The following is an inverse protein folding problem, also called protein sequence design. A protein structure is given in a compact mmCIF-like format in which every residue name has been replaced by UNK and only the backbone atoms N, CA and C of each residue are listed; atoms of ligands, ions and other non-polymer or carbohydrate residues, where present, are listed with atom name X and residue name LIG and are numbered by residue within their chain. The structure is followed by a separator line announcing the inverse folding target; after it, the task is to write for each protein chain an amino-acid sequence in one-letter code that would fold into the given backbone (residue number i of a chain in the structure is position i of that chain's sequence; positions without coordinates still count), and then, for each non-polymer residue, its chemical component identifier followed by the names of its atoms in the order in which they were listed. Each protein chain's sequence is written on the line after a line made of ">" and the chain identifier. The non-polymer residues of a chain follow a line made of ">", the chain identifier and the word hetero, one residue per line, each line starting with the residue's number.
data_IF_816992051163
#
_entry.id   IF_816992051163
#
_cell.length_a   1.000
_cell.length_b   1.000
_cell.length_c   1.000
_cell.angle_alpha   90.00
_cell.angle_beta   90.00
_cell.angle_gamma   90.00
#
_symmetry.space_group_name_H-M   'P 1'
#
loop_
_entity.id
_entity.type
_entity.pdbx_description
1 polymer ?
#
# COMPACT_ATOMS: atom_id res chain seq x y z
N UNK A 1 24.40 86.58 64.41
CA UNK A 1 23.10 86.61 63.25
C UNK A 1 23.15 85.43 62.13
N UNK A 2 22.08 85.12 61.84
CA UNK A 2 22.28 83.81 60.53
C UNK A 2 22.52 84.83 59.50
N UNK A 3 23.87 84.23 58.58
CA UNK A 3 23.96 84.73 56.98
C UNK A 3 22.47 84.59 56.01
N UNK A 4 21.69 85.74 55.73
CA UNK A 4 20.69 85.23 55.14
C UNK A 4 21.54 84.80 53.55
N UNK A 5 22.64 85.21 52.67
CA UNK A 5 22.97 84.36 51.54
C UNK A 5 23.38 83.30 51.98
N UNK A 6 23.95 82.66 52.93
CA UNK A 6 24.16 81.05 53.63
C UNK A 6 22.86 80.72 53.52
N UNK A 7 21.65 80.70 54.14
CA UNK A 7 20.61 80.18 54.31
C UNK A 7 19.80 79.60 52.80
N UNK A 8 20.24 80.94 51.64
CA UNK A 8 19.71 80.70 50.58
C UNK A 8 20.28 79.95 49.43
N UNK A 9 21.67 79.69 49.66
CA UNK A 9 22.40 79.12 48.87
C UNK A 9 21.94 77.37 49.25
N UNK A 10 22.01 77.40 51.03
CA UNK A 10 21.07 76.01 51.16
C UNK A 10 19.80 75.60 50.38
N UNK A 11 18.93 76.25 50.51
CA UNK A 11 18.08 76.06 49.77
C UNK A 11 17.53 75.98 48.39
N UNK A 12 18.70 76.75 47.54
CA UNK A 12 18.82 76.25 46.04
C UNK A 12 19.29 75.29 46.08
N UNK A 13 20.31 74.68 46.56
CA UNK A 13 20.91 73.58 46.56
C UNK A 13 19.52 72.26 46.84
N UNK A 14 19.06 72.74 48.31
CA UNK A 14 18.09 71.62 48.22
C UNK A 14 16.73 71.65 47.45
N UNK A 15 16.27 72.81 46.82
CA UNK A 15 15.64 72.85 45.36
C UNK A 15 15.78 72.14 44.29
N UNK A 16 17.09 72.09 44.04
CA UNK A 16 17.67 71.21 42.40
C UNK A 16 17.89 69.70 43.22
N UNK A 17 18.16 69.48 44.04
CA UNK A 17 18.58 68.05 44.72
C UNK A 17 16.30 67.42 44.51
N UNK A 18 16.02 68.26 45.19
CA UNK A 18 14.05 67.68 45.21
C UNK A 18 13.77 67.67 43.66
N UNK A 19 14.13 68.76 42.68
CA UNK A 19 13.69 68.21 40.85
C UNK A 19 14.57 67.43 40.67
N UNK A 20 15.97 67.31 41.00
CA UNK A 20 16.54 65.89 40.18
C UNK A 20 16.12 64.57 41.01
N UNK A 21 15.45 64.32 42.62
CA UNK A 21 14.62 63.17 42.47
C UNK A 21 13.62 63.12 41.77
N UNK A 22 12.35 64.59 41.26
CA UNK A 22 11.15 64.07 40.66
C UNK A 22 11.78 63.91 38.96
N UNK A 23 12.80 64.47 38.40
CA UNK A 23 13.36 63.73 37.42
C UNK A 23 13.22 62.20 37.15
N UNK A 24 14.42 61.79 38.42
CA UNK A 24 14.66 59.90 38.32
C UNK A 24 13.18 59.39 38.62
N UNK A 25 11.93 60.38 39.34
CA UNK A 25 10.96 59.56 39.47
C UNK A 25 10.39 59.18 38.16
N UNK A 26 10.17 60.33 37.06
CA UNK A 26 9.32 60.21 36.34
C UNK A 26 10.04 59.71 34.64
N UNK A 27 11.25 59.57 34.97
CA UNK A 27 12.34 58.72 34.14
C UNK A 27 11.85 57.13 34.84
N UNK A 28 11.15 56.63 35.78
CA UNK A 28 11.14 55.29 36.67
C UNK A 28 9.80 55.19 36.35
N UNK A 29 8.93 56.05 36.03
CA UNK A 29 7.82 55.85 35.74
C UNK A 29 7.26 55.79 34.18
N UNK A 30 8.13 56.42 33.72
CA UNK A 30 8.50 55.89 32.31
C UNK A 30 8.85 54.72 31.99
N UNK A 31 9.82 54.41 32.42
CA UNK A 31 10.69 52.83 32.65
C UNK A 31 9.35 51.73 32.51
N UNK A 32 9.05 51.83 33.73
CA UNK A 32 8.32 50.54 34.31
C UNK A 32 6.63 50.50 33.16
N UNK A 33 6.22 51.75 32.68
CA UNK A 33 5.31 51.58 31.49
C UNK A 33 5.44 50.71 29.96
N UNK A 34 6.90 51.31 29.70
CA UNK A 34 7.24 50.99 28.48
C UNK A 34 7.44 49.37 28.92
N UNK A 35 8.48 48.89 30.11
CA UNK A 35 8.41 47.42 30.49
C UNK A 35 7.22 46.79 30.71
N UNK A 36 5.98 47.26 31.42
CA UNK A 36 4.68 46.52 31.15
C UNK A 36 3.98 46.52 30.14
N UNK A 37 4.23 47.45 29.17
CA UNK A 37 3.40 47.97 27.84
C UNK A 37 4.66 46.34 26.64
N UNK A 38 6.00 46.26 26.66
CA UNK A 38 6.68 45.34 26.42
C UNK A 38 6.12 43.91 26.71
N UNK A 39 5.83 43.54 28.18
CA UNK A 39 5.70 42.12 28.46
C UNK A 39 4.36 41.84 28.44
N UNK A 40 3.17 42.96 28.40
CA UNK A 40 1.80 42.47 27.81
C UNK A 40 2.06 42.80 26.12
N UNK A 41 2.73 42.94 25.56
CA UNK A 41 3.28 42.38 24.02
C UNK A 41 3.48 40.84 23.92
N UNK A 42 4.73 40.91 24.76
CA UNK A 42 5.08 39.39 24.66
C UNK A 42 4.56 38.56 24.98
N UNK A 43 3.44 38.13 25.71
CA UNK A 43 2.56 37.32 26.53
C UNK A 43 1.53 37.15 25.37
N UNK A 44 0.92 38.38 24.77
CA UNK A 44 -0.14 38.17 24.01
C UNK A 44 0.18 37.56 23.04
N UNK A 45 1.57 37.69 22.35
CA UNK A 45 2.40 36.83 21.03
C UNK A 45 2.49 35.47 21.53
N UNK A 46 3.07 35.08 22.49
CA UNK A 46 3.29 34.10 23.10
C UNK A 46 2.10 32.93 23.51
N UNK A 47 0.81 33.72 23.88
CA UNK A 47 -0.50 32.99 23.49
C UNK A 47 -0.73 32.71 22.33
N UNK A 48 -0.67 33.76 21.20
CA UNK A 48 -1.26 32.98 19.46
C UNK A 48 -0.35 32.50 19.31
N UNK A 49 0.89 32.49 19.34
CA UNK A 49 1.87 31.12 19.10
C UNK A 49 1.25 30.18 19.65
N UNK A 50 0.91 29.83 21.04
CA UNK A 50 0.66 28.86 21.79
C UNK A 50 -1.03 27.89 20.78
N UNK A 51 -1.79 28.90 20.55
CA UNK A 51 -2.87 28.67 19.91
C UNK A 51 -2.77 28.21 18.54
N UNK A 52 -2.00 28.80 17.78
CA UNK A 52 -1.34 28.08 16.54
C UNK A 52 -0.86 26.59 16.44
N UNK A 53 -0.30 26.19 17.37
CA UNK A 53 0.57 25.24 17.53
C UNK A 53 -0.06 24.00 17.96
N UNK A 54 -1.56 24.28 19.02
CA UNK A 54 -2.43 23.59 19.16
C UNK A 54 -3.46 23.34 17.78
N UNK A 55 -3.73 23.89 16.92
CA UNK A 55 -4.67 24.27 15.78
C UNK A 55 -3.95 23.19 14.93
N UNK A 56 -2.30 23.42 14.79
CA UNK A 56 -1.74 22.67 13.95
C UNK A 56 -1.80 21.15 14.55
N UNK A 57 -1.07 20.52 15.38
CA UNK A 57 -1.40 19.36 16.41
C UNK A 57 -2.97 19.21 15.56
N UNK A 58 -3.22 19.66 15.94
CA UNK A 58 -5.33 18.78 16.11
C UNK A 58 -5.21 18.51 14.17
N UNK A 59 -4.60 19.48 13.81
CA UNK A 59 -4.91 19.31 12.22
C UNK A 59 -4.02 17.96 11.45
N UNK A 60 -2.86 18.19 12.06
CA UNK A 60 -1.71 16.85 11.98
C UNK A 60 -2.36 15.38 12.11
N UNK A 61 -2.75 15.51 13.42
CA UNK A 61 -3.54 14.35 13.74
C UNK A 61 -4.98 14.27 13.41
N UNK A 62 -5.68 14.86 12.61
CA UNK A 62 -6.56 14.75 11.66
C UNK A 62 -6.41 14.06 10.21
N UNK A 63 -5.53 14.90 9.96
CA UNK A 63 -5.01 14.21 8.42
C UNK A 63 -4.22 13.07 8.60
N UNK A 64 -3.57 12.72 9.78
CA UNK A 64 -3.20 10.93 9.89
C UNK A 64 -4.25 10.27 10.48
N UNK A 65 -5.25 10.50 11.19
CA UNK A 65 -6.13 9.63 11.22
C UNK A 65 -6.65 9.22 9.35
N UNK A 66 -7.13 10.52 8.44
CA UNK A 66 -7.73 9.85 7.24
C UNK A 66 -6.73 8.90 6.89
N UNK A 67 -5.19 9.85 6.88
CA UNK A 67 -4.29 8.96 5.83
C UNK A 67 -4.25 7.61 6.28
N UNK A 68 -4.49 7.09 7.18
CA UNK A 68 -4.63 5.95 8.56
C UNK A 68 -6.11 5.16 7.78
N UNK A 69 -7.09 5.96 7.67
CA UNK A 69 -8.24 5.23 7.28
C UNK A 69 -8.07 5.16 5.75
N UNK A 70 -7.86 5.57 4.73
CA UNK A 70 -7.65 5.45 3.79
C UNK A 70 -6.47 4.23 3.33
N UNK A 71 -5.86 4.22 3.87
CA UNK A 71 -4.34 3.26 3.48
C UNK A 71 -5.20 2.08 4.07
N UNK A 72 -6.06 1.45 4.99
CA UNK A 72 -6.96 0.57 5.26
C UNK A 72 -7.72 -0.02 4.89
N UNK A 73 -8.45 1.47 4.02
CA UNK A 73 -9.42 0.80 3.44
C UNK A 73 -9.06 0.23 1.51
N UNK A 74 -7.88 0.88 1.66
CA UNK A 74 -7.13 0.21 0.04
C UNK A 74 -6.39 -1.16 0.08
N UNK A 75 -5.77 -1.00 1.53
CA UNK A 75 -5.32 -2.77 2.04
C UNK A 75 -7.03 -3.47 2.09
N UNK A 76 -7.66 -3.30 2.13
CA UNK A 76 -9.20 -4.11 2.16
C UNK A 76 -9.56 -4.39 0.23
N UNK A 77 -8.95 -3.33 -0.51
CA UNK A 77 -9.26 -3.72 -1.84
C UNK A 77 -7.93 -4.17 -2.60
N UNK A 78 -6.95 -4.78 -2.29
CA UNK A 78 -5.52 -5.39 -2.37
C UNK A 78 -6.35 -6.60 -2.76
N UNK A 79 -6.35 -7.12 -4.14
CA UNK A 79 -6.62 -8.13 -4.25
C UNK A 79 -5.90 -8.04 -5.48
N UNK A 80 -4.66 -10.00 -5.83
CA UNK A 80 -4.00 -10.07 -7.09
C UNK A 80 -4.92 -10.41 -8.06
N UNK A 81 -4.41 -10.63 -9.40
CA UNK A 81 -5.43 -10.90 -10.78
C UNK A 81 -4.40 -12.18 -11.17
N UNK A 82 -4.62 -12.85 -11.23
CA UNK A 82 -3.43 -14.42 -12.01
C UNK A 82 -4.38 -14.84 -12.73
N UNK A 83 -4.15 -14.83 -14.07
CA UNK A 83 -4.17 -15.58 -15.35
C UNK A 83 -3.63 -16.09 -16.01
N UNK A 84 -4.18 -17.53 -16.19
CA UNK A 84 -3.33 -18.78 -16.52
C UNK A 84 -3.69 -18.97 -17.92
N UNK A 85 -2.59 -18.65 -18.60
CA UNK A 85 -3.03 -19.82 -20.18
C UNK A 85 -2.88 -21.42 -19.92
N UNK A 86 -3.75 -21.66 -20.29
CA UNK A 86 -4.09 -23.91 -19.55
C UNK A 86 -3.70 -24.40 -20.89
N UNK A 87 -3.99 -23.72 -22.59
CA UNK A 87 -3.70 -24.59 -23.41
C UNK A 87 -2.06 -25.10 -23.63
N UNK A 88 -1.34 -23.62 -23.47
CA UNK A 88 -0.04 -23.11 -23.41
C UNK A 88 0.88 -24.05 -21.81
N UNK A 89 -0.01 -24.09 -20.65
CA UNK A 89 0.54 -24.61 -19.57
C UNK A 89 0.06 -24.77 -18.83
N UNK A 90 -0.29 -26.61 -19.51
CA UNK A 90 -0.46 -27.85 -18.78
C UNK A 90 -0.62 -28.09 -17.33
N UNK A 91 -1.14 -28.65 -16.37
CA UNK A 91 -1.24 -28.92 -15.02
C UNK A 91 -0.36 -30.29 -15.51
N UNK A 92 0.37 -30.60 -14.13
CA UNK A 92 0.66 -31.63 -14.22
C UNK A 92 -0.05 -33.09 -13.70
N UNK A 93 0.05 -33.72 -14.35
CA UNK A 93 -0.26 -35.18 -14.55
C UNK A 93 -1.00 -36.03 -14.28
N UNK A 94 -0.47 -35.97 -12.51
CA UNK A 94 -0.66 -36.71 -11.38
C UNK A 94 -1.87 -35.78 -10.75
N UNK A 95 -2.16 -34.35 -10.99
CA UNK A 95 -2.84 -33.58 -10.22
C UNK A 95 -4.30 -33.51 -11.49
N UNK A 96 -4.23 -34.05 -12.48
CA UNK A 96 -5.16 -33.92 -13.56
C UNK A 96 -5.77 -35.17 -13.38
N UNK A 97 -4.73 -36.64 -13.24
CA UNK A 97 -5.72 -38.02 -12.66
C UNK A 97 -6.10 -37.91 -11.56
N UNK A 98 -5.70 -37.17 -10.54
CA UNK A 98 -6.29 -36.92 -9.25
C UNK A 98 -7.84 -36.32 -9.17
N UNK A 99 -8.47 -36.17 -10.59
CA UNK A 99 -9.65 -35.62 -10.65
C UNK A 99 -9.75 -34.52 -9.52
N UNK A 100 -11.32 -34.48 -8.86
CA UNK A 100 -11.40 -33.49 -8.00
C UNK A 100 -10.88 -33.33 -6.71
N UNK A 101 -9.61 -33.79 -6.16
CA UNK A 101 -8.79 -33.51 -5.34
C UNK A 101 -7.93 -33.14 -5.96
N UNK A 102 -7.43 -33.52 -7.10
CA UNK A 102 -5.91 -32.88 -7.95
C UNK A 102 -6.26 -31.60 -8.46
N UNK A 103 -7.59 -31.32 -8.88
CA UNK A 103 -8.11 -29.95 -9.06
C UNK A 103 -8.13 -29.02 -8.03
N UNK A 104 -8.47 -29.52 -6.60
CA UNK A 104 -8.41 -28.28 -4.83
C UNK A 104 -6.85 -28.17 -5.19
N UNK A 105 -6.09 -29.48 -4.78
CA UNK A 105 -4.62 -29.11 -4.95
C UNK A 105 -3.91 -27.97 -5.63
N UNK A 106 -4.09 -27.95 -7.00
CA UNK A 106 -3.68 -27.07 -8.18
C UNK A 106 -4.05 -25.78 -7.73
N UNK A 107 -5.47 -25.56 -7.18
CA UNK A 107 -6.45 -24.06 -7.09
C UNK A 107 -5.19 -23.61 -5.63
N UNK A 108 -5.07 -24.91 -4.78
CA UNK A 108 -4.06 -24.18 -3.50
C UNK A 108 -2.93 -23.99 -4.09
N UNK A 109 -1.98 -24.46 -4.70
CA UNK A 109 -0.48 -24.44 -5.47
C UNK A 109 -0.68 -23.36 -6.04
N UNK A 110 -1.56 -22.85 -6.74
CA UNK A 110 -1.57 -21.26 -7.75
C UNK A 110 -1.90 -20.08 -6.78
N UNK A 111 -2.49 -20.43 -5.53
CA UNK A 111 -2.64 -19.55 -4.52
C UNK A 111 -1.36 -19.04 -3.82
N UNK A 112 -0.46 -20.25 -3.68
CA UNK A 112 0.47 -20.50 -2.58
C UNK A 112 1.67 -19.74 -3.12
N UNK A 113 1.77 -20.04 -4.69
CA UNK A 113 2.95 -19.71 -5.15
C UNK A 113 2.98 -18.09 -5.85
N UNK A 114 1.28 -17.72 -5.90
CA UNK A 114 1.25 -16.46 -6.11
C UNK A 114 1.82 -15.38 -4.84
N UNK A 115 1.07 -15.80 -3.69
CA UNK A 115 1.46 -15.41 -2.57
C UNK A 115 2.92 -15.24 -2.35
N UNK A 116 3.79 -16.15 -2.93
CA UNK A 116 5.30 -16.09 -2.75
C UNK A 116 5.96 -15.40 -3.75
N UNK A 117 5.12 -15.25 -5.11
CA UNK A 117 5.72 -14.69 -5.67
C UNK A 117 5.68 -12.80 -4.88
N UNK A 118 4.91 -12.44 -4.73
CA UNK A 118 4.31 -11.24 -4.29
C UNK A 118 5.48 -11.19 -2.93
N UNK A 119 5.31 -12.19 -2.51
CA UNK A 119 6.16 -11.36 -0.91
C UNK A 119 8.01 -11.47 -1.45
N UNK A 120 8.06 -11.55 -2.21
CA UNK A 120 9.53 -11.57 -2.89
C UNK A 120 9.42 -10.07 -3.99
N UNK A 121 8.88 -9.81 -4.56
CA UNK A 121 8.62 -8.51 -5.17
C UNK A 121 8.65 -7.61 -4.32
N UNK A 122 7.05 -7.49 -3.19
CA UNK A 122 7.35 -6.60 -1.99
C UNK A 122 7.36 -7.16 -0.88
N UNK A 123 8.29 -7.07 0.16
CA UNK A 123 8.30 -7.42 1.13
C UNK A 123 7.46 -6.86 1.83
N UNK A 124 6.99 -5.61 1.92
CA UNK A 124 6.48 -4.92 2.58
C UNK A 124 4.26 -5.41 2.12
N UNK A 125 4.40 -6.00 1.35
CA UNK A 125 2.95 -6.50 0.83
C UNK A 125 2.08 -6.75 2.32
N UNK A 126 0.83 -6.69 2.31
CA UNK A 126 -0.13 -7.38 3.26
C UNK A 126 -0.02 -9.02 3.37
N UNK A 127 0.00 -9.51 4.40
CA UNK A 127 0.33 -11.12 4.38
C UNK A 127 -1.17 -11.41 3.85
N UNK A 128 -2.24 -10.86 4.12
CA UNK A 128 -3.83 -11.04 3.87
C UNK A 128 -4.36 -11.04 2.18
N UNK A 129 -3.51 -9.94 1.02
CA UNK A 129 -3.90 -10.20 -0.12
C UNK A 129 -4.58 -11.24 -0.14
N UNK A 130 -5.87 -11.10 -1.28
CA UNK A 130 -6.26 -11.87 -1.96
C UNK A 130 -5.98 -12.84 -3.18
N UNK A 131 -6.13 -13.33 -3.53
CA UNK A 131 -5.33 -13.31 -5.34
C UNK A 131 -6.83 -14.19 -5.95
N UNK A 132 -7.20 -13.79 -6.95
CA UNK A 132 -7.83 -13.96 -7.88
C UNK A 132 -7.45 -15.06 -9.12
N UNK A 133 -7.89 -15.82 -9.28
CA UNK A 133 -7.27 -16.76 -10.40
C UNK A 133 -8.21 -17.18 -11.34
N UNK A 134 -7.89 -17.49 -12.69
CA UNK A 134 -8.53 -17.42 -13.77
C UNK A 134 -7.61 -18.27 -14.81
N UNK A 135 -8.27 -19.82 -14.80
CA UNK A 135 -7.25 -20.32 -15.76
C UNK A 135 -8.44 -20.64 -17.28
N UNK A 136 -7.67 -20.01 -18.37
CA UNK A 136 -8.14 -20.08 -19.28
C UNK A 136 -7.67 -21.27 -20.60
N UNK A 137 -8.74 -21.76 -20.63
CA UNK A 137 -8.17 -23.28 -21.65
C UNK A 137 -9.26 -23.92 -22.55
N UNK A 138 -9.15 -24.61 -23.70
CA UNK A 138 -9.88 -25.24 -24.45
C UNK A 138 -10.31 -26.42 -23.87
N UNK A 139 -11.29 -26.51 -23.06
CA UNK A 139 -11.54 -27.33 -22.37
C UNK A 139 -11.63 -29.23 -23.49
N UNK A 140 -12.36 -29.15 -24.62
CA UNK A 140 -12.56 -29.86 -25.31
C UNK A 140 -11.06 -30.11 -26.06
N UNK A 141 -10.45 -29.14 -26.55
CA UNK A 141 -9.20 -29.23 -27.10
C UNK A 141 -7.77 -30.02 -25.79
N UNK A 142 -7.97 -29.83 -24.83
CA UNK A 142 -6.89 -30.27 -23.48
C UNK A 142 -7.68 -31.33 -23.45
N UNK A 143 -8.71 -32.20 -23.45
CA UNK A 143 -9.30 -33.20 -23.01
C UNK A 143 -9.06 -34.54 -24.06
N UNK A 144 -8.79 -33.74 -25.65
CA UNK A 144 -8.51 -34.55 -26.32
C UNK A 144 -6.91 -35.22 -26.41
N UNK A 145 -6.05 -33.74 -25.58
CA UNK A 145 -4.88 -34.07 -25.64
C UNK A 145 -4.59 -34.89 -24.46
N UNK A 146 -5.22 -35.19 -23.43
CA UNK A 146 -4.97 -35.86 -22.56
C UNK A 146 -5.27 -37.07 -22.47
N UNK A 147 -5.76 -37.19 -23.45
CA UNK A 147 -6.46 -38.59 -23.85
C UNK A 147 -5.72 -39.12 -24.85
N UNK A 148 -5.34 -38.85 -25.84
CA UNK A 148 -4.20 -38.76 -26.94
C UNK A 148 -2.97 -39.61 -26.64
N UNK A 149 -2.57 -38.39 -25.02
CA UNK A 149 -1.19 -38.68 -24.51
C UNK A 149 -1.00 -39.83 -22.89
N UNK A 150 -2.30 -40.83 -23.14
CA UNK A 150 -2.56 -41.69 -21.81
C UNK A 150 -2.55 -40.98 -20.82
N UNK A 151 -2.78 -39.94 -20.55
CA UNK A 151 -2.54 -38.75 -19.42
C UNK A 151 -4.25 -39.09 -18.78
N UNK A 152 -5.36 -39.36 -19.44
CA UNK A 152 -6.51 -39.54 -18.97
C UNK A 152 -7.08 -40.79 -19.36
N UNK A 153 -7.69 -41.85 -18.41
CA UNK A 153 -8.50 -42.82 -18.55
C UNK A 153 -9.54 -42.72 -18.89
N UNK A 154 -10.01 -41.09 -18.79
CA UNK A 154 -11.67 -40.98 -19.63
C UNK A 154 -11.68 -39.68 -19.18
N UNK A 155 -12.21 -38.84 -20.12
CA UNK A 155 -12.31 -37.50 -20.36
C UNK A 155 -13.06 -36.75 -19.15
N UNK A 156 -13.66 -37.94 -18.48
CA UNK A 156 -14.80 -36.84 -17.42
C UNK A 156 -13.62 -36.66 -15.82
N UNK A 157 -12.49 -37.65 -15.88
CA UNK A 157 -11.47 -37.02 -14.72
C UNK A 157 -11.07 -35.85 -15.55
N UNK A 158 -11.03 -35.15 -16.57
CA UNK A 158 -10.80 -33.40 -16.37
C UNK A 158 -11.88 -32.50 -16.16
N UNK A 159 -13.17 -33.12 -16.32
CA UNK A 159 -14.52 -32.89 -15.88
C UNK A 159 -14.42 -32.80 -13.97
N UNK A 160 -14.10 -33.55 -13.53
CA UNK A 160 -13.60 -33.38 -12.25
C UNK A 160 -13.00 -32.86 -11.79
N UNK A 161 -11.81 -32.46 -12.56
CA UNK A 161 -10.78 -32.36 -12.02
C UNK A 161 -10.60 -30.72 -12.10
N UNK A 162 -11.30 -29.76 -13.10
CA UNK A 162 -12.42 -28.55 -13.73
C UNK A 162 -13.02 -28.30 -12.32
N UNK A 163 -14.45 -29.12 -12.14
CA UNK A 163 -15.02 -28.78 -10.96
C UNK A 163 -14.13 -28.57 -9.94
N UNK A 164 -13.20 -29.23 -9.27
CA UNK A 164 -12.39 -29.74 -8.19
C UNK A 164 -11.71 -28.00 -8.13
N UNK A 165 -11.08 -27.63 -9.04
CA UNK A 165 -10.48 -26.32 -8.71
C UNK A 165 -11.01 -25.09 -8.97
N UNK A 166 -12.42 -25.38 -9.21
CA UNK A 166 -13.92 -24.11 -9.63
C UNK A 166 -14.38 -24.22 -8.02
N UNK A 167 -14.95 -25.75 -7.09
CA UNK A 167 -14.79 -25.62 -5.72
C UNK A 167 -13.80 -25.57 -4.93
N UNK A 168 -12.81 -25.07 -4.76
CA UNK A 168 -11.84 -24.90 -4.02
C UNK A 168 -11.73 -23.59 -3.05
N UNK A 169 -11.89 -22.66 -3.75
CA UNK A 169 -12.19 -21.23 -3.61
C UNK A 169 -12.90 -20.63 -4.21
N UNK A 170 -14.04 -19.51 -4.23
CA UNK A 170 -14.91 -18.37 -4.74
C UNK A 170 -13.83 -17.51 -5.43
N UNK A 171 -12.76 -17.69 -5.28
CA UNK A 171 -11.60 -16.20 -5.95
C UNK A 171 -10.75 -17.78 -7.46
N UNK A 172 -11.18 -18.62 -7.72
CA UNK A 172 -10.39 -19.60 -8.09
C UNK A 172 -11.16 -19.65 -9.40
N UNK A 173 -11.55 -19.92 -10.91
CA UNK A 173 -12.18 -20.01 -11.98
C UNK A 173 -11.44 -20.58 -13.13
N UNK A 174 -11.78 -21.87 -13.24
CA UNK A 174 -11.56 -22.65 -14.54
C UNK A 174 -12.38 -22.38 -15.57
N UNK A 175 -12.08 -21.59 -17.09
CA UNK A 175 -12.97 -20.86 -17.63
C UNK A 175 -12.54 -21.80 -18.97
N UNK A 176 -13.70 -22.39 -19.92
CA UNK A 176 -13.84 -22.68 -21.10
C UNK A 176 -14.14 -22.04 -21.75
N UNK A 177 -12.56 -21.53 -22.49
CA UNK A 177 -12.70 -20.49 -23.77
C UNK A 177 -12.91 -20.81 -25.13
N UNK A 178 -13.24 -22.70 -25.31
CA UNK A 178 -13.39 -23.56 -26.51
C UNK A 178 -12.56 -22.84 -27.49
N UNK A 179 -13.33 -23.10 -28.87
CA UNK A 179 -11.92 -23.52 -29.86
C UNK A 179 -11.57 -21.90 -30.84
N UNK A 180 -12.71 -21.35 -30.26
CA UNK A 180 -12.56 -19.92 -31.06
C UNK A 180 -11.16 -18.88 -31.45
N UNK A 181 -10.52 -18.39 -32.46
CA UNK A 181 -9.59 -16.99 -32.80
C UNK A 181 -10.49 -15.98 -31.40
N UNK A 182 -10.94 -15.98 -31.35
CA UNK A 182 -11.97 -14.71 -30.56
C UNK A 182 -11.36 -14.91 -28.98
N UNK A 183 -10.85 -16.19 -28.63
CA UNK A 183 -10.15 -16.17 -27.11
C UNK A 183 -8.73 -15.90 -27.31
N UNK A 184 -8.07 -15.37 -28.01
CA UNK A 184 -6.82 -14.87 -28.12
C UNK A 184 -6.99 -13.61 -27.99
N UNK A 185 -8.14 -13.02 -28.15
CA UNK A 185 -8.10 -11.73 -28.44
C UNK A 185 -8.57 -11.42 -27.43
N UNK A 186 -10.17 -11.89 -26.11
CA UNK A 186 -10.23 -11.51 -25.04
C UNK A 186 -9.19 -11.87 -24.11
N UNK A 187 -7.98 -12.75 -24.24
CA UNK A 187 -7.03 -12.86 -23.42
C UNK A 187 -6.20 -11.66 -23.35
N UNK A 188 -5.67 -11.35 -24.70
CA UNK A 188 -5.02 -10.00 -25.03
C UNK A 188 -6.42 -8.58 -24.35
N UNK A 189 -7.00 -8.78 -24.51
CA UNK A 189 -7.87 -7.65 -24.17
C UNK A 189 -8.29 -7.90 -22.48
N UNK A 190 -8.45 -8.68 -21.93
CA UNK A 190 -7.76 -8.47 -20.27
C UNK A 190 -6.30 -8.55 -20.13
N UNK A 191 -5.48 -9.38 -20.76
CA UNK A 191 -4.09 -8.19 -20.07
C UNK A 191 -4.29 -7.36 -20.25
N UNK A 192 -4.49 -6.26 -21.38
CA UNK A 192 -4.90 -4.81 -21.61
C UNK A 192 -5.38 -4.13 -20.09
N UNK A 193 -6.59 -4.50 -20.12
CA UNK A 193 -7.57 -4.15 -19.15
C UNK A 193 -7.01 -3.88 -17.69
N UNK A 194 -6.16 -5.62 -17.35
CA UNK A 194 -5.29 -5.70 -16.78
C UNK A 194 -4.05 -4.54 -16.29
N UNK A 195 -3.46 -3.77 -17.40
CA UNK A 195 -2.31 -2.61 -17.84
C UNK A 195 -3.15 -1.71 -17.80
N UNK A 196 -4.22 -1.61 -17.74
CA UNK A 196 -4.90 -0.05 -17.65
C UNK A 196 -5.62 0.07 -16.30
N UNK A 197 -5.44 -1.30 -15.32
CA UNK A 197 -6.15 -0.88 -14.17
C UNK A 197 -4.75 -0.50 -13.35
N UNK A 198 -3.76 -1.32 -13.89
CA UNK A 198 -2.17 -0.93 -13.25
C UNK A 198 -1.94 0.51 -13.32
N UNK A 199 -2.46 1.52 -13.97
CA UNK A 199 -2.71 3.18 -13.62
C UNK A 199 -2.84 3.31 -12.17
N UNK A 200 -3.73 2.64 -11.55
CA UNK A 200 -4.32 3.05 -10.28
C UNK A 200 -4.35 2.14 -9.41
N UNK A 201 -4.00 0.90 -9.04
CA UNK A 201 -3.05 -0.13 -8.18
C UNK A 201 -2.25 -1.30 -8.82
N UNK A 202 -0.89 -0.98 -8.86
CA UNK A 202 0.50 -1.93 -9.43
C UNK A 202 0.29 -2.86 -8.80
N UNK A 203 0.11 -4.18 -9.41
CA UNK A 203 1.40 -5.25 -9.86
C UNK A 203 0.85 -6.34 -11.23
N UNK A 204 1.36 -6.12 -11.78
CA UNK A 204 1.63 -7.38 -13.08
C UNK A 204 2.09 -8.04 -12.27
N UNK A 205 1.28 -9.48 -12.35
CA UNK A 205 2.26 -10.99 -12.21
C UNK A 205 2.30 -11.84 -13.36
N UNK A 206 3.12 -11.58 -14.60
CA UNK A 206 3.08 -12.73 -15.31
C UNK A 206 3.98 -13.74 -14.82
N UNK A 207 3.08 -14.70 -14.23
CA UNK A 207 3.30 -15.81 -13.51
C UNK A 207 3.52 -16.64 -15.13
N UNK A 208 4.54 -16.58 -15.38
CA UNK A 208 5.00 -17.59 -16.48
C UNK A 208 5.17 -18.41 -15.73
N UNK A 209 4.58 -19.50 -15.13
CA UNK A 209 4.55 -21.11 -15.00
C UNK A 209 5.98 -21.49 -15.44
N UNK A 210 6.94 -21.23 -15.77
CA UNK A 210 7.98 -21.72 -16.34
C UNK A 210 8.16 -23.40 -15.13
N UNK A 211 7.94 -24.21 -15.37
CA UNK A 211 9.31 -25.47 -15.32
C UNK A 211 9.42 -25.24 -13.62
N UNK A 212 8.87 -25.79 -12.65
CA UNK A 212 10.22 -25.95 -11.34
C UNK A 212 11.49 -26.83 -11.67
N UNK A 213 12.43 -26.48 -11.20
CA UNK A 213 13.75 -26.32 -11.67
C UNK A 213 14.09 -27.81 -11.93
N UNK A 214 13.86 -28.34 -12.91
CA UNK A 214 14.79 -29.45 -12.94
C UNK A 214 14.42 -30.45 -14.32
N UNK A 215 13.34 -29.67 -15.12
CA UNK A 215 12.73 -30.74 -16.21
C UNK A 215 12.96 -29.84 -17.37
N UNK A 216 13.90 -29.76 -18.05
CA UNK A 216 14.24 -29.06 -18.82
C UNK A 216 15.97 -28.57 -19.52
N UNK A 217 16.16 -29.43 -20.64
CA UNK A 217 17.58 -29.09 -20.66
C UNK A 217 17.67 -27.88 -22.17
N UNK A 218 18.55 -27.17 -21.76
CA UNK A 218 18.35 -25.83 -22.16
C UNK A 218 19.42 -25.85 -23.72
N UNK A 219 20.33 -26.83 -23.21
CA UNK A 219 20.76 -26.98 -24.58
C UNK A 219 20.25 -27.71 -26.07
N UNK A 220 19.40 -28.80 -25.06
CA UNK A 220 18.93 -29.80 -26.30
C UNK A 220 17.27 -29.65 -26.82
N UNK A 221 17.14 -28.42 -26.33
CA UNK A 221 14.99 -28.06 -26.35
C UNK A 221 14.24 -29.23 -26.72
N UNK A 222 14.58 -30.11 -25.30
CA UNK A 222 13.64 -30.98 -24.93
C UNK A 222 13.07 -31.69 -23.68
N UNK A 223 12.29 -31.82 -23.34
CA UNK A 223 12.19 -33.02 -21.42
C UNK A 223 13.02 -33.51 -21.31
N UNK A 224 13.68 -33.40 -19.74
CA UNK A 224 14.50 -34.23 -19.48
C UNK A 224 13.73 -35.51 -19.05
N UNK A 225 13.33 -36.93 -19.78
CA UNK A 225 13.18 -38.30 -19.64
C UNK A 225 13.41 -39.17 -20.74
N UNK A 226 13.93 -40.36 -19.93
CA UNK A 226 14.09 -41.13 -20.75
C UNK A 226 13.31 -42.04 -19.83
N UNK A 227 12.00 -43.17 -20.94
CA UNK A 227 11.06 -43.67 -20.54
C UNK A 227 10.14 -43.75 -19.31
#
# INVERSE_FOLDING_TARGET
>A
MLDLNELRERYEFVRVTEDNKDKIIEDLFSQVQSLQEALQHEKNESEDQKKLVRVYREDVKRCMSQLKEKDGKQARLSFGLVLVDGDHMNFMDELVQGGQKGGRSAAKALIEAARDHVRKIKPDSDPNIQFKIRVYANVAGLAKTYSDTGILSSADILGYFIQGFNMHNTLCDFVDAGNGKECSDVKRILSTIFTMSIANTSFSVDLQIMAMPGYWDPIADRPIFHL
#
